data_IF_666621018013
#
_entry.id   IF_666621018013
#
_cell.length_a   1.000
_cell.length_b   1.000
_cell.length_c   1.000
_cell.angle_alpha   90.00
_cell.angle_beta   90.00
_cell.angle_gamma   90.00
#
_symmetry.space_group_name_H-M   'P 1'
#
loop_
_entity.id
_entity.type
_entity.pdbx_description
1 polymer ?
#
# COMPACT_ATOMS: atom_id res chain seq x y z
N UNK A 1 -9.12 -33.21 95.51
CA UNK A 1 -9.85 -32.12 93.83
C UNK A 1 -9.03 -30.99 93.91
N UNK A 2 -8.84 -30.80 92.41
CA UNK A 2 -7.85 -29.80 92.09
C UNK A 2 -8.42 -29.41 90.89
N UNK A 3 -9.43 -28.59 90.38
CA UNK A 3 -9.29 -28.26 88.79
C UNK A 3 -8.59 -27.42 88.31
N UNK A 4 -7.73 -27.93 87.08
CA UNK A 4 -7.28 -27.26 86.62
C UNK A 4 -7.81 -26.49 85.68
N UNK A 5 -7.48 -24.63 85.64
CA UNK A 5 -8.53 -24.13 84.64
C UNK A 5 -7.29 -23.90 83.33
N UNK A 6 -7.87 -24.08 82.01
CA UNK A 6 -6.83 -23.94 80.98
C UNK A 6 -7.34 -22.67 80.42
N UNK A 7 -6.23 -21.41 80.22
CA UNK A 7 -6.80 -20.63 79.69
C UNK A 7 -6.40 -20.31 77.92
N UNK A 8 -7.97 -19.95 77.51
CA UNK A 8 -7.85 -20.04 76.22
C UNK A 8 -7.03 -18.48 75.24
N UNK A 9 -5.81 -19.16 74.49
CA UNK A 9 -4.99 -18.25 74.04
C UNK A 9 -6.29 -17.92 72.16
N UNK A 10 -6.57 -16.48 72.39
CA UNK A 10 -7.64 -16.19 70.83
C UNK A 10 -5.98 -16.11 69.83
N UNK A 11 -5.82 -16.80 69.04
CA UNK A 11 -4.82 -16.80 68.11
C UNK A 11 -5.59 -15.23 67.34
N UNK A 12 -4.78 -14.64 67.12
CA UNK A 12 -4.81 -13.59 66.23
C UNK A 12 -4.02 -13.59 64.69
N UNK A 13 -5.32 -13.73 63.63
CA UNK A 13 -4.91 -14.21 62.11
C UNK A 13 -4.85 -12.72 61.91
N UNK A 14 -3.25 -12.56 61.75
CA UNK A 14 -3.18 -11.72 60.76
C UNK A 14 -3.00 -12.30 59.27
N UNK A 15 -3.29 -11.92 58.43
CA UNK A 15 -4.22 -12.20 57.49
C UNK A 15 -3.16 -10.89 56.69
N UNK A 16 -1.87 -11.45 55.78
CA UNK A 16 -1.10 -10.51 54.87
C UNK A 16 -1.63 -10.73 53.85
N UNK A 17 -2.41 -9.47 53.41
CA UNK A 17 -3.07 -9.35 51.65
C UNK A 17 -1.47 -8.62 50.97
N UNK A 18 -1.11 -9.68 50.29
CA UNK A 18 0.06 -9.40 49.14
C UNK A 18 -0.76 -8.77 48.36
N UNK A 19 -1.11 -7.48 48.06
CA UNK A 19 -1.25 -7.06 46.50
C UNK A 19 -0.21 -6.82 45.76
N UNK A 20 -0.31 -7.35 44.71
CA UNK A 20 0.13 -7.79 43.96
C UNK A 20 -0.39 -6.83 42.75
N UNK A 21 0.53 -5.74 42.93
CA UNK A 21 0.32 -4.50 41.92
C UNK A 21 0.65 -5.02 40.81
N UNK A 22 0.29 -5.56 39.69
CA UNK A 22 0.51 -6.38 38.50
C UNK A 22 0.98 -4.68 37.38
N UNK A 23 2.04 -4.27 37.43
CA UNK A 23 2.31 -2.84 36.43
C UNK A 23 2.07 -3.44 34.97
N UNK A 24 1.04 -3.69 34.49
CA UNK A 24 0.68 -4.06 33.04
C UNK A 24 1.48 -2.74 32.67
N UNK A 25 2.85 -2.70 32.25
CA UNK A 25 3.70 -2.35 31.28
C UNK A 25 2.98 -2.08 29.84
N UNK A 26 1.77 -1.19 29.74
CA UNK A 26 1.72 -0.77 27.94
C UNK A 26 2.70 -0.40 27.56
N UNK A 27 3.45 -1.13 26.51
CA UNK A 27 4.29 -0.93 26.13
C UNK A 27 3.64 -0.24 24.55
N UNK A 28 3.06 0.88 24.44
CA UNK A 28 2.70 1.49 23.32
C UNK A 28 3.79 1.75 22.47
N UNK A 29 4.13 0.80 21.88
CA UNK A 29 5.17 0.68 20.61
C UNK A 29 4.71 2.31 19.52
N UNK A 30 5.28 3.44 20.09
CA UNK A 30 5.21 4.67 19.06
C UNK A 30 5.45 4.04 17.55
N UNK A 31 4.32 3.91 16.83
CA UNK A 31 4.44 3.95 15.27
C UNK A 31 5.17 5.20 14.65
N UNK A 32 6.37 5.60 14.66
CA UNK A 32 6.73 6.48 14.44
C UNK A 32 6.46 6.36 12.73
N UNK A 33 5.61 7.16 12.17
CA UNK A 33 5.22 7.64 11.20
C UNK A 33 6.85 7.87 10.14
N UNK A 34 7.43 6.42 9.36
CA UNK A 34 8.53 6.84 8.28
C UNK A 34 8.00 7.33 7.32
N UNK A 35 8.69 8.35 7.11
CA UNK A 35 7.93 9.26 5.66
C UNK A 35 9.24 8.08 4.57
N UNK A 36 8.58 7.66 4.04
CA UNK A 36 9.62 6.80 2.91
C UNK A 36 8.88 7.52 1.27
N UNK A 37 8.41 8.69 1.32
CA UNK A 37 8.48 9.49 0.36
C UNK A 37 9.47 9.65 -0.55
N UNK A 38 9.49 9.66 -2.14
CA UNK A 38 11.05 10.25 -2.66
C UNK A 38 12.06 8.63 -2.74
N UNK A 39 11.79 7.32 -1.72
CA UNK A 39 12.71 6.21 -1.58
C UNK A 39 12.20 5.10 -2.81
N UNK A 40 13.96 4.79 -3.12
CA UNK A 40 13.55 3.53 -3.90
C UNK A 40 12.32 2.64 -3.48
N UNK A 41 11.55 1.69 -4.04
CA UNK A 41 11.09 0.87 -4.03
C UNK A 41 11.28 -0.26 -4.27
N UNK A 42 11.69 -1.56 -3.25
CA UNK A 42 11.54 -2.72 -3.57
C UNK A 42 11.08 -3.92 -3.44
N UNK A 43 10.44 -3.87 -3.00
CA UNK A 43 8.82 -5.08 -2.75
C UNK A 43 7.59 -4.30 -2.28
N UNK A 44 6.64 -4.89 -2.44
CA UNK A 44 5.39 -4.95 -1.95
C UNK A 44 5.39 -6.36 -1.48
N UNK A 45 5.34 -6.79 -0.58
CA UNK A 45 4.78 -8.26 0.69
C UNK A 45 3.39 -8.07 1.21
N UNK A 46 2.17 -8.89 0.39
CA UNK A 46 1.35 -8.53 1.38
C UNK A 46 0.95 -7.47 1.76
N UNK A 47 1.07 -6.64 3.01
CA UNK A 47 0.64 -5.30 3.39
C UNK A 47 1.75 -4.63 3.91
N UNK A 48 3.21 -5.13 3.03
CA UNK A 48 4.71 -4.35 3.61
C UNK A 48 4.86 -4.08 2.40
N UNK A 49 5.14 -2.52 2.62
CA UNK A 49 5.82 -1.60 1.78
C UNK A 49 7.43 -1.59 2.03
N UNK A 50 8.38 -2.45 1.42
CA UNK A 50 9.78 -2.44 1.74
C UNK A 50 10.75 -1.80 0.54
N UNK A 51 11.49 -0.46 1.47
CA UNK A 51 12.24 0.04 0.42
C UNK A 51 13.63 -0.22 0.29
N UNK A 52 14.68 0.18 -0.95
CA UNK A 52 16.01 -0.19 -1.14
C UNK A 52 16.77 -0.40 -0.12
N UNK A 53 16.32 0.47 0.81
CA UNK A 53 17.03 0.68 1.96
C UNK A 53 16.31 -0.08 3.10
N UNK A 54 15.88 -0.67 2.79
CA UNK A 54 15.04 -1.94 3.70
C UNK A 54 14.02 -1.43 5.27
N UNK A 55 13.86 0.33 4.95
CA UNK A 55 12.46 0.53 5.43
C UNK A 55 11.33 -0.09 5.57
N UNK A 56 10.52 -0.37 6.19
CA UNK A 56 9.98 -0.99 6.20
C UNK A 56 8.39 -0.39 6.65
N UNK A 57 7.34 0.14 6.18
CA UNK A 57 6.08 0.28 6.10
C UNK A 57 4.84 -0.92 6.28
N UNK A 58 4.39 -0.98 7.70
CA UNK A 58 3.11 -2.08 8.04
C UNK A 58 1.90 -1.62 7.56
N UNK A 59 1.22 -1.55 6.58
CA UNK A 59 -0.08 -1.33 6.76
C UNK A 59 -1.00 -2.37 7.29
N UNK A 60 -1.57 -2.06 8.07
CA UNK A 60 -3.08 -2.76 9.34
C UNK A 60 -4.05 -2.73 8.25
N UNK A 61 -4.03 -4.63 8.20
CA UNK A 61 -5.21 -4.67 6.82
C UNK A 61 -6.46 -4.51 7.30
N UNK A 62 -6.50 -4.41 8.87
CA UNK A 62 -8.26 -4.81 9.38
C UNK A 62 -8.61 -3.04 9.29
N UNK A 63 -7.62 -2.28 9.18
CA UNK A 63 -7.91 -1.11 8.69
C UNK A 63 -8.27 -0.65 7.61
N UNK A 64 -7.89 -1.60 6.52
CA UNK A 64 -7.93 -0.86 4.91
C UNK A 64 -9.52 -1.24 4.51
N UNK A 65 -9.47 -0.32 3.98
CA UNK A 65 -10.64 -0.63 2.93
C UNK A 65 -10.20 -1.05 1.28
N UNK A 66 -9.08 -0.07 0.45
CA UNK A 66 -8.81 -0.08 -0.76
C UNK A 66 -7.26 -0.12 -0.83
N UNK A 67 -6.64 -0.65 -1.69
CA UNK A 67 -5.24 0.06 -1.92
C UNK A 67 -4.97 0.26 -3.64
N UNK A 68 -4.79 1.40 -4.27
CA UNK A 68 -4.01 1.80 -5.26
C UNK A 68 -2.88 1.37 -5.85
N UNK A 69 -2.16 0.87 -6.41
CA UNK A 69 -0.86 1.11 -7.15
C UNK A 69 -1.27 1.70 -8.44
N UNK A 70 -0.45 3.06 -8.03
CA UNK A 70 -0.80 3.59 -9.93
C UNK A 70 0.82 4.29 -9.93
N UNK A 71 1.23 3.54 -11.26
CA UNK A 71 2.26 3.93 -12.12
C UNK A 71 1.89 5.07 -13.58
N UNK A 72 2.89 5.09 -14.11
CA UNK A 72 3.21 6.09 -15.87
C UNK A 72 3.51 4.93 -16.15
N UNK A 73 3.35 4.40 -17.57
CA UNK A 73 4.10 3.59 -18.43
C UNK A 73 5.70 3.99 -18.14
N UNK A 74 6.09 2.74 -18.63
CA UNK A 74 8.07 2.66 -18.58
C UNK A 74 8.40 3.25 -19.88
N UNK A 75 9.82 3.55 -20.13
CA UNK A 75 9.97 4.42 -21.35
C UNK A 75 10.18 3.73 -22.14
N UNK A 76 9.66 5.07 -23.25
CA UNK A 76 9.33 4.71 -24.40
C UNK A 76 9.89 5.10 -25.59
N UNK A 77 9.95 4.08 -26.94
CA UNK A 77 10.92 4.91 -28.23
C UNK A 77 9.98 5.92 -28.45
N UNK A 78 11.01 7.20 -28.74
CA UNK A 78 10.28 8.48 -29.02
C UNK A 78 11.16 8.63 -30.15
N UNK A 79 11.40 7.72 -30.84
CA UNK A 79 11.99 7.62 -32.37
C UNK A 79 10.52 7.09 -33.38
N UNK A 80 9.85 6.22 -32.41
CA UNK A 80 8.39 5.82 -33.20
C UNK A 80 7.40 6.83 -32.84
N UNK A 81 6.56 7.23 -34.06
CA UNK A 81 5.55 8.45 -33.52
C UNK A 81 4.21 7.73 -32.66
N UNK A 82 3.99 6.70 -33.66
CA UNK A 82 2.55 6.14 -33.82
C UNK A 82 2.39 5.03 -32.60
N UNK A 83 2.03 5.06 -31.87
CA UNK A 83 2.47 3.97 -30.64
C UNK A 83 3.32 3.29 -30.20
N UNK A 84 4.63 4.34 -29.82
CA UNK A 84 5.57 3.87 -29.30
C UNK A 84 5.41 2.77 -28.59
N UNK A 85 6.53 1.87 -28.77
CA UNK A 85 6.69 0.61 -27.87
C UNK A 85 7.80 0.88 -26.43
N UNK A 86 8.07 -0.20 -25.66
CA UNK A 86 8.61 0.16 -24.90
C UNK A 86 10.21 0.18 -25.20
N UNK A 87 11.16 0.94 -25.19
CA UNK A 87 12.82 1.01 -25.00
C UNK A 87 12.85 -0.76 -24.44
N UNK A 88 14.30 -1.00 -24.30
CA UNK A 88 14.84 -2.35 -23.56
C UNK A 88 15.26 -1.78 -22.25
N UNK A 89 14.91 -0.74 -21.89
CA UNK A 89 15.41 0.01 -20.41
C UNK A 89 13.70 -0.59 -19.82
N UNK A 90 12.78 0.37 -20.62
CA UNK A 90 11.62 0.53 -20.51
C UNK A 90 10.88 -1.20 -19.82
N UNK A 91 11.40 -2.41 -20.93
CA UNK A 91 10.99 -3.43 -20.68
C UNK A 91 11.93 -4.14 -19.35
N UNK A 92 13.16 -3.55 -19.13
CA UNK A 92 13.30 -3.58 -17.52
C UNK A 92 12.65 -3.46 -16.54
N UNK A 93 12.55 -1.71 -16.65
CA UNK A 93 11.06 -1.42 -15.80
C UNK A 93 10.19 -1.91 -15.47
N UNK A 94 9.31 -2.76 -16.76
CA UNK A 94 8.47 -3.19 -16.38
C UNK A 94 8.75 -4.59 -15.81
N UNK A 95 9.67 -5.60 -16.14
CA UNK A 95 10.19 -6.52 -15.32
C UNK A 95 10.07 -6.50 -13.66
N UNK A 96 10.88 -4.91 -13.71
CA UNK A 96 11.00 -4.57 -12.37
C UNK A 96 9.59 -4.68 -11.57
N UNK A 97 8.43 -3.79 -12.12
CA UNK A 97 7.03 -3.91 -11.40
C UNK A 97 6.40 -4.95 -10.87
N UNK A 98 6.74 -6.43 -12.01
CA UNK A 98 6.03 -7.50 -11.50
C UNK A 98 7.38 -8.02 -10.76
N UNK A 99 8.03 -8.15 -9.82
CA UNK A 99 8.86 -8.52 -9.13
C UNK A 99 8.55 -7.38 -8.05
N UNK A 100 8.37 -5.92 -8.05
CA UNK A 100 8.13 -5.29 -6.44
C UNK A 100 6.62 -5.95 -6.43
N UNK A 101 5.55 -5.92 -7.26
CA UNK A 101 4.33 -6.54 -6.95
C UNK A 101 4.63 -7.93 -7.08
N UNK A 102 5.29 -9.04 -6.72
CA UNK A 102 4.98 -10.32 -6.45
C UNK A 102 4.73 -11.19 -5.27
N UNK A 103 4.93 -10.53 -4.20
CA UNK A 103 4.58 -10.70 -2.99
C UNK A 103 3.15 -10.31 -2.77
N UNK A 104 2.28 -9.49 -3.41
CA UNK A 104 1.04 -8.69 -2.86
C UNK A 104 0.11 -9.23 -3.49
N UNK A 105 -0.80 -9.18 -3.27
CA UNK A 105 -2.30 -9.60 -3.78
C UNK A 105 -2.76 -8.30 -4.64
N UNK A 106 -3.10 -8.78 -6.08
CA UNK A 106 -3.92 -7.73 -6.89
C UNK A 106 -5.04 -8.33 -7.46
N UNK A 107 -6.27 -7.85 -7.39
CA UNK A 107 -7.31 -7.75 -7.72
C UNK A 107 -7.68 -7.77 -9.30
N UNK A 108 -7.59 -6.76 -9.69
CA UNK A 108 -7.69 -6.23 -10.91
C UNK A 108 -6.13 -4.90 -11.49
N UNK A 109 -6.06 -5.12 -12.76
CA UNK A 109 -5.06 -4.50 -13.34
C UNK A 109 -5.91 -3.60 -14.19
N UNK A 110 -5.93 -2.29 -14.63
CA UNK A 110 -6.38 -1.63 -15.63
C UNK A 110 -5.15 -0.98 -16.50
N UNK A 111 -5.43 -0.83 -17.88
CA UNK A 111 -4.09 0.12 -18.45
C UNK A 111 -4.84 0.59 -19.93
N UNK A 112 -4.50 1.70 -20.01
CA UNK A 112 -4.93 2.53 -21.15
C UNK A 112 -4.72 1.36 -22.77
N UNK A 113 -5.13 1.85 -23.39
CA UNK A 113 -4.41 0.90 -24.41
C UNK A 113 -3.99 1.34 -25.63
N UNK A 114 -2.65 1.74 -24.67
CA UNK A 114 -1.52 1.54 -25.52
C UNK A 114 0.04 0.43 -25.45
N UNK A 115 0.60 0.68 -26.47
CA UNK A 115 1.79 -0.71 -26.26
C UNK A 115 2.79 -0.31 -25.37
N UNK A 116 2.87 1.27 -24.91
CA UNK A 116 3.94 1.45 -23.55
C UNK A 116 3.44 1.02 -22.15
N UNK A 117 1.54 1.48 -22.49
CA UNK A 117 1.24 0.99 -20.87
C UNK A 117 0.64 -0.41 -21.21
N UNK A 118 0.45 -1.18 -22.05
CA UNK A 118 0.56 -2.12 -21.79
C UNK A 118 1.26 -3.19 -21.76
N UNK A 119 2.41 -2.97 -22.03
CA UNK A 119 3.77 -3.63 -22.12
C UNK A 119 4.19 -3.19 -20.86
N UNK A 120 4.12 -2.41 -20.31
CA UNK A 120 4.55 -2.03 -18.60
C UNK A 120 3.55 -3.04 -17.63
N UNK A 121 2.76 -3.71 -17.78
CA UNK A 121 2.02 -4.27 -16.78
C UNK A 121 2.14 -5.71 -17.30
N UNK A 122 2.38 -6.58 -18.57
CA UNK A 122 2.38 -6.71 -19.20
C UNK A 122 2.63 -8.67 -18.11
N UNK A 123 4.14 -8.29 -17.86
CA UNK A 123 5.16 -9.29 -16.79
C UNK A 123 4.22 -9.63 -15.49
N UNK A 124 3.31 -8.19 -15.14
CA UNK A 124 2.84 -8.61 -14.38
C UNK A 124 1.60 -9.23 -14.03
N UNK A 125 0.63 -8.91 -15.24
CA UNK A 125 -0.25 -9.68 -15.90
C UNK A 125 -0.26 -11.49 -15.38
N UNK A 126 0.85 -11.31 -16.08
CA UNK A 126 1.38 -13.27 -16.32
C UNK A 126 1.28 -13.49 -15.05
N UNK A 127 2.07 -12.93 -14.11
CA UNK A 127 2.57 -13.89 -13.11
C UNK A 127 1.31 -13.50 -11.87
N UNK A 128 0.55 -12.87 -11.98
CA UNK A 128 -0.59 -12.83 -11.69
C UNK A 128 -1.88 -13.23 -12.16
N UNK A 129 -1.54 -14.14 -13.51
CA UNK A 129 -2.59 -14.98 -14.06
C UNK A 129 -3.75 -14.01 -14.25
N UNK A 130 -3.91 -12.46 -14.42
CA UNK A 130 -5.08 -11.67 -14.45
C UNK A 130 -4.88 -11.35 -16.16
N UNK A 131 -5.73 -10.81 -16.60
CA UNK A 131 -6.31 -10.18 -17.72
C UNK A 131 -6.04 -8.51 -17.06
N UNK A 132 -5.39 -7.99 -18.26
CA UNK A 132 -5.14 -6.19 -18.29
C UNK A 132 -6.41 -6.04 -18.30
N UNK A 133 -7.36 -5.05 -18.16
CA UNK A 133 -8.50 -4.42 -18.08
C UNK A 133 -8.52 -2.99 -19.08
N UNK A 134 -8.78 -2.74 -19.69
CA UNK A 134 -8.93 -1.33 -20.46
C UNK A 134 -9.50 -0.30 -20.04
N UNK A 135 -9.27 1.14 -19.81
CA UNK A 135 -9.92 2.25 -19.79
C UNK A 135 -9.36 3.20 -20.91
N UNK A 136 -10.35 3.96 -20.99
CA UNK A 136 -9.59 5.35 -22.25
C UNK A 136 -9.83 6.71 -20.81
N UNK A 137 -9.03 7.53 -21.30
CA UNK A 137 -9.07 9.02 -20.45
C UNK A 137 -10.49 9.48 -20.45
N UNK A 138 -11.42 9.52 -21.16
CA UNK A 138 -12.68 10.16 -21.64
C UNK A 138 -13.80 9.03 -20.39
N UNK A 139 -13.57 8.29 -20.48
CA UNK A 139 -14.17 7.12 -19.14
C UNK A 139 -13.59 7.02 -18.04
N UNK A 140 -12.17 7.89 -17.95
CA UNK A 140 -11.73 7.91 -16.52
C UNK A 140 -12.51 8.28 -15.25
N UNK A 141 -13.33 9.07 -15.42
CA UNK A 141 -14.36 9.21 -13.94
C UNK A 141 -14.98 8.57 -13.86
N UNK A 142 -15.88 6.99 -14.92
CA UNK A 142 -16.65 6.23 -14.58
C UNK A 142 -15.75 5.19 -14.19
N UNK A 143 -14.41 4.69 -14.75
CA UNK A 143 -13.27 3.83 -13.80
C UNK A 143 -13.14 4.31 -12.63
N UNK A 144 -13.23 5.32 -12.33
CA UNK A 144 -12.77 5.69 -11.00
C UNK A 144 -14.06 5.87 -9.77
N UNK A 145 -15.23 6.01 -10.31
CA UNK A 145 -15.83 5.58 -9.54
C UNK A 145 -16.76 4.39 -9.76
N UNK A 146 -16.62 3.07 -10.52
CA UNK A 146 -16.72 1.71 -10.54
C UNK A 146 -15.68 1.10 -9.67
N UNK A 147 -14.36 1.61 -9.21
CA UNK A 147 -13.22 0.69 -8.71
C UNK A 147 -13.38 1.63 -7.03
N UNK A 148 -14.54 2.62 -6.90
CA UNK A 148 -14.44 3.47 -5.48
C UNK A 148 -15.25 2.31 -4.91
N UNK A 149 -16.41 1.83 -5.85
CA UNK A 149 -17.76 1.83 -4.68
C UNK A 149 -17.63 -0.53 -5.74
N UNK A 150 -16.72 -1.01 -5.91
CA UNK A 150 -16.71 -2.26 -5.78
C UNK A 150 -16.12 -2.53 -4.95
N UNK A 151 -16.86 -4.18 -3.95
CA UNK A 151 -16.73 -4.91 -3.41
C UNK A 151 -15.52 -5.96 -3.72
N UNK A 152 -15.92 -6.38 -5.02
CA UNK A 152 -14.99 -7.28 -5.13
C UNK A 152 -13.18 -6.96 -5.48
N UNK A 153 -13.01 -5.77 -5.62
CA UNK A 153 -11.40 -5.00 -6.09
C UNK A 153 -11.35 -4.22 -4.95
N UNK A 154 -10.05 -4.95 -3.91
CA UNK A 154 -9.93 -4.21 -3.08
C UNK A 154 -8.19 -4.02 -3.37
N UNK A 155 -7.53 -4.05 -3.97
CA UNK A 155 -6.04 -3.98 -4.57
C UNK A 155 -6.21 -3.82 -6.07
N UNK A 156 -5.87 -2.67 -6.51
CA UNK A 156 -6.37 -2.22 -7.81
C UNK A 156 -4.55 -1.49 -8.28
N UNK A 157 -4.33 -1.89 -9.71
CA UNK A 157 -3.10 -1.76 -9.67
C UNK A 157 -3.96 -1.22 -11.39
N UNK A 158 -3.31 -0.04 -11.56
CA UNK A 158 -3.70 1.16 -12.82
C UNK A 158 -2.17 1.68 -13.45
N UNK A 159 -2.18 1.53 -14.53
CA UNK A 159 -1.26 2.10 -15.61
C UNK A 159 -1.71 3.09 -16.14
N UNK A 160 -0.79 4.28 -16.23
CA UNK A 160 -1.68 5.71 -17.02
C UNK A 160 0.03 6.30 -17.67
N UNK A 161 -0.17 7.78 -17.65
CA UNK A 161 0.57 8.60 -18.60
C UNK A 161 1.48 9.50 -17.65
N UNK A 162 1.93 10.19 -18.04
CA UNK A 162 2.62 11.35 -16.94
C UNK A 162 1.49 12.54 -16.56
N UNK A 163 0.86 12.48 -17.45
CA UNK A 163 -1.07 13.48 -16.62
C UNK A 163 -2.01 12.93 -16.32
N UNK A 164 -1.92 11.85 -16.29
CA UNK A 164 -3.36 10.96 -15.79
C UNK A 164 -3.12 10.15 -14.46
N UNK A 165 -1.34 9.72 -14.08
CA UNK A 165 -1.32 9.18 -12.84
C UNK A 165 -1.56 10.80 -11.52
N UNK A 166 -1.00 11.67 -11.94
CA UNK A 166 -1.13 12.62 -11.04
C UNK A 166 -2.95 12.71 -10.54
N UNK A 167 -3.42 13.33 -11.74
CA UNK A 167 -5.13 13.36 -12.06
C UNK A 167 -5.48 12.15 -11.34
N UNK A 168 -5.52 10.82 -11.22
CA UNK A 168 -5.97 9.95 -10.59
C UNK A 168 -5.74 9.85 -9.00
N UNK A 169 -4.52 10.34 -8.27
CA UNK A 169 -4.06 9.96 -7.52
C UNK A 169 -4.90 11.28 -6.66
N UNK A 170 -4.84 12.73 -7.15
CA UNK A 170 -5.76 13.60 -6.59
C UNK A 170 -7.18 13.07 -6.24
N UNK A 171 -7.41 12.76 -7.37
CA UNK A 171 -9.24 11.99 -7.27
C UNK A 171 -9.51 10.92 -6.17
N UNK A 172 -8.38 9.53 -6.17
CA UNK A 172 -8.44 8.91 -4.91
C UNK A 172 -7.78 9.45 -3.93
N UNK A 173 -6.89 10.25 -3.53
CA UNK A 173 -6.86 10.67 -2.41
C UNK A 173 -7.84 11.40 -1.87
N UNK A 174 -8.63 12.62 -3.04
CA UNK A 174 -9.68 13.77 -2.27
C UNK A 174 -8.68 14.67 -2.30
N UNK A 175 -7.44 15.34 -2.51
CA UNK A 175 -7.03 16.27 -2.36
C UNK A 175 -5.73 15.99 -3.23
N UNK A 176 -5.57 17.69 -3.33
CA UNK A 176 -4.05 17.71 -4.45
C UNK A 176 -2.95 17.17 -3.52
N UNK A 177 -2.56 16.26 -4.47
CA UNK A 177 -1.14 15.90 -3.59
C UNK A 177 -0.41 15.81 -5.00
N UNK A 178 -0.18 16.31 -5.87
CA UNK A 178 0.23 16.55 -7.22
C UNK A 178 -0.67 17.88 -7.35
N UNK A 179 0.48 19.09 -8.08
CA UNK A 179 -0.47 20.21 -8.41
C UNK A 179 0.52 20.23 -9.95
N UNK A 180 1.16 19.59 -10.28
CA UNK A 180 1.61 19.58 -11.99
C UNK A 180 1.74 17.73 -12.51
N UNK A 181 1.66 17.48 -13.73
CA UNK A 181 2.05 16.30 -14.35
C UNK A 181 3.15 16.35 -13.83
N UNK A 182 3.66 14.66 -14.12
CA UNK A 182 4.97 14.15 -13.61
C UNK A 182 5.90 14.84 -15.09
N UNK A 183 7.14 14.83 -14.69
CA UNK A 183 8.11 15.42 -15.57
C UNK A 183 7.70 14.01 -17.09
N UNK A 184 8.57 14.44 -17.77
CA UNK A 184 7.88 13.30 -19.37
C UNK A 184 9.42 12.28 -19.46
N UNK A 185 10.55 12.84 -18.57
CA UNK A 185 11.57 12.24 -18.64
C UNK A 185 12.01 11.26 -17.23
N UNK A 186 11.05 11.85 -16.25
CA UNK A 186 10.60 10.52 -15.29
C UNK A 186 10.10 9.67 -15.56
N UNK A 187 10.15 8.49 -15.39
CA UNK A 187 9.10 7.14 -15.31
C UNK A 187 9.24 6.27 -14.22
N UNK A 188 9.75 6.89 -13.34
CA UNK A 188 10.31 5.58 -12.02
C UNK A 188 9.17 5.99 -10.75
N UNK A 189 8.08 6.85 -10.86
CA UNK A 189 7.19 7.19 -10.03
C UNK A 189 6.24 6.28 -9.72
N UNK A 190 5.91 5.85 -8.63
CA UNK A 190 5.57 4.71 -7.99
C UNK A 190 4.68 5.30 -7.06
N UNK A 191 3.29 4.84 -7.33
CA UNK A 191 2.21 5.92 -6.12
C UNK A 191 1.07 4.83 -5.40
N UNK A 192 1.37 5.13 -4.02
CA UNK A 192 0.15 4.08 -3.58
C UNK A 192 -0.77 4.85 -2.38
N UNK A 193 -1.93 4.86 -3.16
CA UNK A 193 -3.12 5.43 -2.25
C UNK A 193 -3.70 4.04 -0.88
N UNK A 194 -3.35 4.16 0.07
CA UNK A 194 -4.72 3.21 0.44
C UNK A 194 -5.45 4.42 1.45
N UNK A 195 -6.42 3.76 1.38
CA UNK A 195 -8.24 3.90 1.86
C UNK A 195 -8.05 3.37 2.94
N UNK A 196 -8.14 3.68 3.97
CA UNK A 196 -8.49 3.24 5.33
C UNK A 196 -10.53 3.41 5.35
N UNK A 197 -11.19 2.08 6.07
CA UNK A 197 -11.95 2.09 6.48
C UNK A 197 -12.92 3.03 7.04
N UNK A 198 -11.98 4.32 7.84
CA UNK A 198 -12.34 5.33 8.80
C UNK A 198 -12.41 6.50 7.58
N UNK A 199 -12.21 6.23 6.51
CA UNK A 199 -12.18 6.80 5.41
C UNK A 199 -10.95 8.07 5.34
N UNK A 200 -10.05 7.74 6.07
CA UNK A 200 -8.67 8.43 6.23
C UNK A 200 -7.92 8.01 5.02
N UNK A 201 -7.42 8.35 4.09
CA UNK A 201 -6.24 8.44 2.81
C UNK A 201 -4.60 8.24 3.02
N UNK A 202 -3.91 7.21 3.17
CA UNK A 202 -2.62 7.75 2.93
C UNK A 202 -2.05 7.44 1.47
N UNK A 203 -1.14 8.32 1.77
CA UNK A 203 -0.51 8.65 0.20
C UNK A 203 1.03 8.48 0.26
N UNK A 204 1.44 7.27 -0.89
CA UNK A 204 3.12 7.03 -0.17
C UNK A 204 3.83 7.14 -1.99
N UNK A 205 4.74 7.99 -2.02
CA UNK A 205 5.52 8.42 -3.11
C UNK A 205 6.82 8.18 -3.48
N UNK A 206 6.62 7.07 -4.51
CA UNK A 206 8.04 6.32 -3.98
C UNK A 206 8.58 5.89 -5.74
N UNK A 207 9.57 5.80 -5.74
CA UNK A 207 10.40 5.87 -7.05
C UNK A 207 10.59 4.30 -7.47
N UNK A 208 10.78 3.73 -8.62
CA UNK A 208 11.45 1.89 -8.73
C UNK A 208 12.31 1.97 -9.85
#
# INVERSE_FOLDING_TARGET
>A
MIKSVIPCFKGISIVFSVLVFTMMISCKSEIKTVNINGKSLKAIESNIIITEDNQQIVLNEDSISKIYYLIRHAEKDTTIKDEPPLTAEGLTRATKVADIMRGTRVDAIYSTMTLRTMFTVDSLADIKAMKILPYENKTLKELLSSVKSSEDYNRIFIVGHSNTIPSITNTLAGRDVFTKTFDESDYGNFVIVVVKKSGVKDVYQLKY
#
